data_IF_656181639624
#
_entry.id   IF_656181639624
#
_cell.length_a   1.000
_cell.length_b   1.000
_cell.length_c   1.000
_cell.angle_alpha   90.00
_cell.angle_beta   90.00
_cell.angle_gamma   90.00
#
_symmetry.space_group_name_H-M   'P 1'
#
loop_
_entity.id
_entity.type
_entity.pdbx_description
1 polymer ?
#
# COMPACT_ATOMS: atom_id res chain seq x y z
N UNK A 1 5.08 -0.78 -33.46
CA UNK A 1 4.16 0.06 -32.86
C UNK A 1 4.66 1.19 -31.45
N UNK A 2 4.53 2.57 -31.82
CA UNK A 2 4.72 3.33 -30.38
C UNK A 2 4.00 4.05 -29.71
N UNK A 3 4.34 4.82 -28.58
CA UNK A 3 3.63 5.24 -27.71
C UNK A 3 4.51 6.51 -27.83
N UNK A 4 3.75 7.94 -27.56
CA UNK A 4 4.41 8.81 -28.14
C UNK A 4 4.06 9.56 -26.12
N UNK A 5 5.30 10.45 -26.05
CA UNK A 5 5.44 11.34 -24.26
C UNK A 5 3.55 11.73 -24.29
N UNK A 6 2.60 11.99 -25.12
CA UNK A 6 1.31 12.65 -25.38
C UNK A 6 0.34 11.65 -25.24
N UNK A 7 1.14 10.26 -24.92
CA UNK A 7 -0.15 9.31 -25.16
C UNK A 7 -0.94 8.91 -26.32
N UNK A 8 -0.40 9.36 -27.87
CA UNK A 8 -0.70 9.14 -28.60
C UNK A 8 0.10 7.61 -29.40
N UNK A 9 -1.06 6.57 -30.23
CA UNK A 9 -0.60 5.35 -30.21
C UNK A 9 -0.40 5.56 -31.97
N UNK A 10 0.62 4.79 -32.65
CA UNK A 10 1.41 5.01 -34.11
C UNK A 10 1.57 3.09 -33.90
N UNK A 11 1.28 3.14 -35.09
CA UNK A 11 1.01 1.63 -35.85
C UNK A 11 1.64 1.75 -37.19
N UNK A 12 2.74 1.39 -37.70
CA UNK A 12 2.53 1.28 -39.15
C UNK A 12 2.60 3.01 -39.89
N UNK A 13 3.58 3.63 -38.94
CA UNK A 13 3.07 4.98 -39.79
C UNK A 13 1.52 5.46 -39.62
N UNK A 14 0.62 4.92 -39.09
CA UNK A 14 -0.49 5.79 -38.94
C UNK A 14 -1.08 5.64 -37.22
N UNK A 15 -1.55 7.10 -37.04
CA UNK A 15 -2.34 6.78 -35.56
C UNK A 15 -3.50 5.98 -35.58
N UNK A 16 -3.35 5.40 -34.42
CA UNK A 16 -4.68 4.39 -34.13
C UNK A 16 -5.55 4.56 -32.93
N UNK A 17 -4.93 5.77 -32.59
CA UNK A 17 -5.74 6.35 -31.39
C UNK A 17 -4.63 7.02 -30.06
N UNK A 18 -5.18 7.01 -29.13
CA UNK A 18 -4.54 7.45 -27.70
C UNK A 18 -4.94 7.35 -26.39
N UNK A 19 -4.10 7.20 -25.52
CA UNK A 19 -4.21 6.90 -24.02
C UNK A 19 -4.57 8.27 -23.34
N UNK A 20 -5.67 8.70 -23.17
CA UNK A 20 -6.30 9.59 -22.13
C UNK A 20 -5.52 9.67 -20.72
N UNK A 21 -5.04 10.99 -20.31
CA UNK A 21 -4.37 10.78 -18.79
C UNK A 21 -5.37 12.00 -18.10
N UNK A 22 -5.62 11.65 -17.05
CA UNK A 22 -6.81 12.12 -16.13
C UNK A 22 -5.84 12.45 -14.45
N UNK A 23 -6.20 13.29 -14.19
CA UNK A 23 -5.95 14.19 -13.31
C UNK A 23 -6.50 14.17 -11.83
N UNK A 24 -6.50 13.87 -10.61
CA UNK A 24 -7.66 13.64 -9.69
C UNK A 24 -6.95 15.03 -8.83
N UNK A 25 -7.89 15.50 -8.40
CA UNK A 25 -7.89 16.82 -7.34
C UNK A 25 -7.10 16.41 -6.21
N UNK A 26 -6.53 16.96 -5.30
CA UNK A 26 -5.51 16.43 -3.86
C UNK A 26 -6.35 16.27 -2.59
N UNK A 27 -6.86 17.26 -2.83
CA UNK A 27 -8.78 17.41 -2.23
C UNK A 27 -9.30 16.22 -2.16
N UNK A 28 -9.43 15.50 -2.96
CA UNK A 28 -10.02 14.57 -3.43
C UNK A 28 -10.01 13.09 -2.52
N UNK A 29 -11.10 12.74 -1.89
CA UNK A 29 -10.94 10.78 -1.13
C UNK A 29 -10.86 9.94 -2.17
N UNK A 30 -9.76 9.05 -2.21
CA UNK A 30 -9.98 7.92 -2.87
C UNK A 30 -10.08 6.83 -2.21
N UNK A 31 -10.85 5.93 -2.89
CA UNK A 31 -11.17 4.29 -2.18
C UNK A 31 -10.46 3.42 -3.48
N UNK A 32 -10.08 2.41 -2.57
CA UNK A 32 -9.66 1.57 -3.64
C UNK A 32 -10.22 0.55 -4.29
N UNK A 33 -9.98 0.54 -5.33
CA UNK A 33 -11.06 -0.46 -6.65
C UNK A 33 -9.79 -2.07 -6.68
N UNK A 34 -10.69 -2.28 -7.25
CA UNK A 34 -9.59 -3.54 -8.33
C UNK A 34 -8.11 -2.97 -8.51
N UNK A 35 -7.53 -4.61 -8.84
CA UNK A 35 -6.65 -4.10 -9.71
C UNK A 35 -5.48 -3.10 -9.50
N UNK A 36 -5.18 -2.56 -8.18
CA UNK A 36 -4.61 -1.49 -8.20
C UNK A 36 -5.30 0.04 -8.49
N UNK A 37 -6.50 -0.23 -9.04
CA UNK A 37 -7.30 1.28 -9.10
C UNK A 37 -7.91 2.23 -7.96
N UNK A 38 -8.01 3.08 -8.44
CA UNK A 38 -8.68 3.78 -7.66
C UNK A 38 -10.21 4.75 -7.65
N UNK A 39 -11.15 4.90 -6.89
CA UNK A 39 -12.45 5.44 -7.81
C UNK A 39 -12.48 6.92 -6.65
N UNK A 40 -12.02 8.10 -6.72
CA UNK A 40 -12.09 9.21 -6.48
C UNK A 40 -13.75 9.70 -6.06
N UNK A 41 -13.91 10.52 -4.97
CA UNK A 41 -15.02 10.87 -5.06
C UNK A 41 -15.60 12.05 -5.67
N UNK A 42 -14.42 13.04 -6.15
CA UNK A 42 -14.51 13.79 -7.20
C UNK A 42 -14.11 13.57 -8.57
N UNK A 43 -14.86 14.33 -9.94
CA UNK A 43 -14.42 14.31 -11.12
C UNK A 43 -12.68 14.37 -11.82
N UNK A 44 -12.88 13.29 -12.57
CA UNK A 44 -10.85 13.48 -12.63
C UNK A 44 -10.87 14.63 -13.85
N UNK A 45 -10.26 15.09 -13.67
CA UNK A 45 -10.11 16.33 -15.33
C UNK A 45 -8.96 15.75 -15.82
N UNK A 46 -8.86 15.75 -17.35
CA UNK A 46 -8.41 15.58 -18.29
C UNK A 46 -7.08 16.12 -18.39
N UNK A 47 -5.88 15.42 -18.38
CA UNK A 47 -4.37 15.94 -18.85
C UNK A 47 -4.38 16.58 -20.19
N UNK A 48 -4.11 18.00 -20.42
CA UNK A 48 -3.87 18.45 -21.88
C UNK A 48 -2.47 19.01 -22.19
N UNK A 49 -1.98 19.36 -21.18
CA UNK A 49 -0.41 19.46 -21.52
C UNK A 49 0.19 18.51 -20.73
N UNK A 50 1.24 17.45 -21.90
CA UNK A 50 1.95 17.04 -21.55
C UNK A 50 3.86 17.20 -21.57
N UNK A 51 3.93 18.86 -21.18
CA UNK A 51 5.15 18.80 -20.65
C UNK A 51 5.25 18.62 -19.46
N UNK A 52 5.01 18.32 -18.12
CA UNK A 52 5.63 17.68 -17.07
C UNK A 52 4.30 16.32 -16.64
N UNK A 53 3.48 16.15 -17.16
CA UNK A 53 2.61 14.79 -17.05
C UNK A 53 2.27 13.97 -18.15
N UNK A 54 3.26 12.83 -18.58
CA UNK A 54 3.36 11.99 -19.65
C UNK A 54 3.63 10.37 -19.36
N UNK A 55 3.22 10.05 -20.89
CA UNK A 55 3.67 8.71 -21.02
C UNK A 55 4.84 8.37 -20.94
N UNK A 56 5.87 6.90 -20.67
CA UNK A 56 7.10 6.53 -21.03
C UNK A 56 6.78 5.43 -21.59
N UNK A 57 7.15 5.14 -22.91
CA UNK A 57 7.24 3.85 -23.47
C UNK A 57 8.43 3.19 -22.84
N UNK A 58 7.72 1.54 -22.59
CA UNK A 58 8.49 0.97 -22.02
C UNK A 58 9.60 0.98 -20.73
N UNK A 59 8.87 1.98 -20.15
CA UNK A 59 9.21 1.83 -18.25
C UNK A 59 7.65 1.12 -17.70
N UNK A 60 7.98 0.99 -16.48
CA UNK A 60 6.89 0.19 -15.16
C UNK A 60 7.22 1.27 -14.29
N UNK A 61 6.21 1.64 -13.66
CA UNK A 61 6.45 2.33 -12.19
C UNK A 61 6.70 1.19 -10.84
N UNK A 62 7.63 1.32 -10.13
CA UNK A 62 8.17 0.78 -9.18
C UNK A 62 7.09 1.23 -7.84
N UNK A 63 7.01 -0.03 -6.79
CA UNK A 63 6.46 0.33 -5.81
C UNK A 63 7.40 1.04 -4.87
N UNK A 64 6.51 2.65 -4.13
CA UNK A 64 7.26 3.04 -3.50
C UNK A 64 7.72 2.62 -2.05
N UNK A 65 7.88 1.39 -2.00
CA UNK A 65 7.67 0.78 -0.68
C UNK A 65 9.58 -0.20 -0.66
N UNK A 66 10.30 0.34 0.36
CA UNK A 66 11.44 -0.55 0.83
C UNK A 66 10.96 -1.99 1.57
N UNK A 67 11.34 -2.82 0.93
CA UNK A 67 10.86 -3.93 1.39
C UNK A 67 11.85 -4.27 2.80
N UNK A 68 13.18 -4.03 3.10
CA UNK A 68 13.92 -4.09 4.06
C UNK A 68 12.93 -3.00 4.88
N UNK A 69 12.90 -2.07 5.32
CA UNK A 69 12.32 -1.59 6.41
C UNK A 69 10.72 -2.22 6.63
N UNK A 70 9.59 -2.39 5.50
CA UNK A 70 8.85 -2.90 5.81
C UNK A 70 8.58 -4.91 7.23
N UNK A 71 9.90 -5.28 6.34
CA UNK A 71 10.19 -6.80 6.91
C UNK A 71 10.74 -6.15 8.46
N UNK A 72 11.27 -5.49 8.64
CA UNK A 72 12.19 -5.14 10.20
C UNK A 72 10.26 -4.54 10.61
N UNK A 73 9.67 -3.77 10.23
CA UNK A 73 8.39 -3.65 10.85
C UNK A 73 7.67 -4.65 11.66
N UNK A 74 7.60 -5.80 10.35
CA UNK A 74 7.18 -7.27 10.47
C UNK A 74 7.89 -8.02 11.90
N UNK A 75 9.00 -7.69 12.11
CA UNK A 75 9.80 -8.31 13.03
C UNK A 75 9.69 -7.82 14.39
N UNK A 76 9.53 -6.46 14.21
CA UNK A 76 9.12 -5.61 15.72
C UNK A 76 7.83 -5.85 16.01
N UNK A 77 6.80 -5.91 14.85
CA UNK A 77 5.15 -6.41 15.13
C UNK A 77 5.18 -7.77 15.89
N UNK A 78 6.03 -8.55 15.65
CA UNK A 78 5.87 -10.46 15.93
C UNK A 78 6.76 -10.36 17.31
N UNK A 79 7.86 -9.55 17.63
CA UNK A 79 8.27 -9.37 18.65
C UNK A 79 7.67 -8.80 20.07
N UNK A 80 6.62 -7.73 19.47
CA UNK A 80 5.56 -6.98 20.54
C UNK A 80 5.04 -8.41 20.91
N UNK A 81 4.21 -8.86 20.23
CA UNK A 81 3.44 -10.19 20.61
C UNK A 81 3.65 -10.71 21.42
N UNK A 82 4.99 -11.35 21.11
CA UNK A 82 5.81 -12.16 22.12
C UNK A 82 6.25 -11.85 23.29
N UNK A 83 6.32 -10.89 23.34
CA UNK A 83 6.61 -10.26 24.70
C UNK A 83 5.16 -9.85 25.71
N UNK A 84 3.77 -9.83 24.88
CA UNK A 84 2.68 -9.60 25.55
C UNK A 84 2.54 -11.09 25.64
N UNK A 85 2.51 -11.93 24.79
CA UNK A 85 2.26 -13.68 25.51
C UNK A 85 3.01 -14.20 26.80
N UNK A 86 4.45 -13.64 26.80
CA UNK A 86 5.04 -14.32 27.64
C UNK A 86 4.69 -13.08 29.33
N UNK A 87 4.11 -12.01 28.79
CA UNK A 87 3.96 -11.34 30.01
C UNK A 87 2.57 -11.76 31.10
N UNK A 88 1.40 -12.36 29.48
CA UNK A 88 0.56 -12.83 29.98
C UNK A 88 0.82 -14.45 30.88
N UNK A 89 1.53 -15.23 30.63
CA UNK A 89 2.15 -16.58 30.85
C UNK A 89 2.31 -16.40 32.27
N UNK A 90 3.44 -15.74 32.34
CA UNK A 90 3.93 -15.47 34.03
C UNK A 90 3.24 -14.60 34.64
N UNK A 91 1.97 -13.94 34.09
CA UNK A 91 0.64 -13.07 35.62
C UNK A 91 -0.08 -14.52 35.39
N UNK A 92 -0.19 -15.29 34.87
CA UNK A 92 -1.16 -16.78 35.09
C UNK A 92 -0.37 -17.53 35.92
N UNK A 93 0.81 -18.00 36.02
CA UNK A 93 1.33 -18.49 36.29
C UNK A 93 1.84 -18.20 38.32
N UNK A 94 1.72 -16.84 37.93
CA UNK A 94 1.64 -15.84 39.58
C UNK A 94 0.66 -16.28 40.15
N UNK A 95 -0.48 -16.04 39.49
CA UNK A 95 -1.82 -16.27 40.17
C UNK A 95 -2.39 -17.92 39.93
N UNK A 96 -1.60 -18.48 39.73
CA UNK A 96 -1.91 -19.99 39.93
C UNK A 96 -1.06 -19.94 41.61
N UNK A 97 0.33 -20.00 41.34
CA UNK A 97 1.09 -19.56 43.02
C UNK A 97 0.60 -19.26 44.19
N UNK A 98 -0.12 -18.21 43.84
CA UNK A 98 -0.80 -17.52 44.88
C UNK A 98 -2.04 -18.60 45.69
N UNK A 99 -2.65 -19.30 44.57
CA UNK A 99 -3.87 -19.71 44.80
C UNK A 99 -3.49 -20.91 45.58
N UNK A 100 -2.34 -21.49 44.79
CA UNK A 100 -1.73 -22.99 45.60
C UNK A 100 -0.81 -22.53 47.22
N UNK A 101 -0.28 -21.39 47.03
CA UNK A 101 -0.06 -20.85 48.73
C UNK A 101 -0.79 -20.82 49.68
N UNK A 102 -1.79 -19.79 49.39
CA UNK A 102 -3.04 -20.26 49.99
C UNK A 102 -4.32 -21.36 50.43
N UNK A 103 -3.88 -21.78 49.26
CA UNK A 103 -4.87 -23.41 49.73
C UNK A 103 -3.49 -24.29 50.85
N UNK A 104 -2.42 -24.43 50.62
CA UNK A 104 -1.70 -24.98 51.68
C UNK A 104 -1.19 -24.40 53.19
N UNK A 105 -1.95 -23.20 53.45
CA UNK A 105 -2.31 -22.81 54.42
C UNK A 105 -3.53 -22.82 55.34
N UNK A 106 -4.49 -23.59 55.00
CA UNK A 106 -5.55 -24.16 55.07
C UNK A 106 -5.65 -24.87 56.01
#
# INVERSE_FOLDING_TARGET
MAVSADGMITQNGRQVGAIGLFTIAPDASLKRAENSSVVPDKPATPVLDFTRDGVVQGAVEGSNVDPVREMTRLIEVTRAFDGVAAETSQSETSLQDAIKALGASA
#
